data_IF_581926239912
#
_entry.id   IF_581926239912
#
_cell.length_a   1.000
_cell.length_b   1.000
_cell.length_c   1.000
_cell.angle_alpha   90.00
_cell.angle_beta   90.00
_cell.angle_gamma   90.00
#
_symmetry.space_group_name_H-M   'P 1'
#
loop_
_entity.id
_entity.type
_entity.pdbx_description
1 polymer ?
#
# COMPACT_ATOMS: atom_id res chain seq x y z
N UNK A 1 -4.67 -6.82 15.72
CA UNK A 1 -6.48 -6.51 15.47
C UNK A 1 -6.68 -8.08 15.56
N UNK A 2 -7.84 -8.14 15.63
CA UNK A 2 -8.96 -9.29 16.01
C UNK A 2 -8.86 -9.56 14.39
N UNK A 3 -8.85 -11.30 14.23
CA UNK A 3 -9.19 -11.75 13.18
C UNK A 3 -10.58 -11.59 12.64
N UNK A 4 -11.47 -11.93 13.77
CA UNK A 4 -13.20 -11.09 13.11
C UNK A 4 -12.93 -9.96 12.49
N UNK A 5 -12.34 -8.86 12.68
CA UNK A 5 -12.54 -7.29 11.84
C UNK A 5 -11.66 -7.22 10.79
N UNK A 6 -10.65 -8.30 10.84
CA UNK A 6 -9.73 -8.60 9.17
C UNK A 6 -10.82 -8.99 8.67
N UNK A 7 -11.77 -10.06 8.66
CA UNK A 7 -12.49 -11.25 7.67
C UNK A 7 -13.86 -10.52 7.36
N UNK A 8 -14.12 -9.52 8.40
CA UNK A 8 -15.11 -8.68 8.21
C UNK A 8 -14.78 -6.83 6.87
N UNK A 9 -13.58 -6.66 6.91
CA UNK A 9 -12.87 -5.68 6.09
C UNK A 9 -12.57 -6.57 4.69
N UNK A 10 -11.83 -7.65 4.78
CA UNK A 10 -12.01 -8.62 3.43
C UNK A 10 -13.25 -8.82 2.38
N UNK A 11 -14.08 -9.08 3.41
CA UNK A 11 -15.24 -9.12 2.40
C UNK A 11 -16.21 -8.28 2.19
N UNK A 12 -15.37 -6.79 2.86
CA UNK A 12 -16.14 -5.50 2.53
C UNK A 12 -15.56 -5.34 0.86
N UNK A 13 -14.28 -5.24 1.40
CA UNK A 13 -13.48 -5.40 -0.59
C UNK A 13 -13.73 -6.18 -1.60
N UNK A 14 -13.93 -7.69 -0.64
CA UNK A 14 -14.48 -8.73 -1.91
C UNK A 14 -15.68 -7.94 -2.62
N UNK A 15 -16.75 -7.70 -1.90
CA UNK A 15 -17.91 -6.72 -2.24
C UNK A 15 -18.06 -5.88 -3.21
N UNK A 16 -17.06 -5.09 -3.09
CA UNK A 16 -16.51 -4.12 -3.71
C UNK A 16 -15.76 -4.48 -4.99
N UNK A 17 -15.22 -5.25 -4.98
CA UNK A 17 -14.45 -5.52 -6.43
C UNK A 17 -15.11 -6.07 -7.52
N UNK A 18 -16.25 -7.21 -6.61
CA UNK A 18 -17.37 -7.69 -7.41
C UNK A 18 -18.05 -6.86 -8.24
N UNK A 19 -18.40 -5.55 -6.98
CA UNK A 19 -19.52 -4.11 -7.75
C UNK A 19 -18.44 -3.72 -8.64
N UNK A 20 -17.44 -3.46 -8.94
CA UNK A 20 -16.35 -2.91 -9.80
C UNK A 20 -16.39 -4.04 -11.07
N UNK A 21 -16.41 -5.53 -10.93
CA UNK A 21 -15.96 -6.07 -11.79
C UNK A 21 -14.64 -6.28 -12.35
N UNK A 22 -13.87 -6.12 -10.36
CA UNK A 22 -12.33 -6.38 -10.60
C UNK A 22 -12.47 -8.03 -10.58
N UNK A 23 -11.38 -8.44 -10.38
CA UNK A 23 -10.86 -9.78 -10.07
C UNK A 23 -10.01 -9.85 -8.84
N UNK A 24 -9.23 -8.65 -8.06
CA UNK A 24 -8.81 -8.63 -7.37
C UNK A 24 -8.28 -7.05 -7.24
N UNK A 25 -8.08 -6.67 -5.63
CA UNK A 25 -7.63 -5.45 -5.24
C UNK A 25 -6.01 -5.58 -4.89
N UNK A 26 -5.13 -4.76 -5.37
CA UNK A 26 -3.56 -4.73 -4.97
C UNK A 26 -3.89 -3.36 -3.77
N UNK A 27 -3.45 -3.79 -2.28
CA UNK A 27 -2.90 -2.85 -1.43
C UNK A 27 -1.52 -2.97 -1.45
N UNK A 28 -1.00 -1.18 -0.94
CA UNK A 28 0.20 -1.40 -0.78
C UNK A 28 1.04 -0.95 0.67
N UNK A 29 1.86 -1.34 0.34
CA UNK A 29 2.80 -0.77 1.57
C UNK A 29 2.43 0.74 1.91
N UNK A 30 2.32 1.33 1.24
CA UNK A 30 2.19 2.73 1.21
C UNK A 30 1.23 3.99 1.35
N UNK A 31 1.54 5.17 2.23
CA UNK A 31 0.70 5.89 2.03
C UNK A 31 0.85 6.91 0.92
N UNK A 32 -0.23 8.10 0.72
CA UNK A 32 -0.50 9.08 -0.39
C UNK A 32 1.02 9.83 -0.31
N UNK A 33 1.91 9.48 0.35
CA UNK A 33 3.60 10.26 0.24
C UNK A 33 4.43 9.20 -0.19
N UNK A 34 4.60 7.82 -0.43
CA UNK A 34 4.90 7.17 -0.72
C UNK A 34 6.40 6.97 0.35
N UNK A 35 5.59 6.99 1.45
CA UNK A 35 6.79 7.09 3.15
C UNK A 35 6.95 5.68 3.07
N UNK A 36 8.05 5.38 3.53
CA UNK A 36 8.64 4.31 4.19
C UNK A 36 8.37 3.34 5.24
N UNK A 37 7.89 4.14 6.44
CA UNK A 37 7.50 3.70 7.53
C UNK A 37 6.49 4.71 7.72
N UNK A 38 5.05 3.78 6.94
CA UNK A 38 3.81 4.47 7.21
C UNK A 38 2.72 4.08 8.77
N UNK A 39 2.20 5.65 9.70
CA UNK A 39 1.89 5.22 10.65
C UNK A 39 0.26 4.08 10.54
N UNK A 40 0.56 3.42 11.62
CA UNK A 40 -0.22 2.35 11.50
C UNK A 40 -1.54 2.73 11.19
N UNK A 41 -1.99 4.21 11.60
CA UNK A 41 -3.77 4.44 11.75
C UNK A 41 -4.14 4.73 9.95
N UNK A 42 -2.79 4.53 8.87
CA UNK A 42 -2.53 4.81 7.74
C UNK A 42 -2.21 3.82 6.74
N UNK A 43 -1.89 3.02 7.61
CA UNK A 43 -1.12 2.06 7.06
C UNK A 43 -2.81 0.53 6.73
N UNK A 44 -2.99 0.73 5.37
CA UNK A 44 -4.48 -0.12 4.96
C UNK A 44 -4.33 -1.71 5.01
N UNK A 45 -2.74 -2.04 4.68
CA UNK A 45 -2.10 -3.58 4.91
C UNK A 45 -2.45 -3.84 6.25
N UNK A 46 -2.22 -3.28 6.89
CA UNK A 46 -2.63 -3.54 8.45
C UNK A 46 -3.86 -3.74 9.09
N UNK A 47 -5.19 -3.01 8.34
CA UNK A 47 -6.58 -3.18 8.54
C UNK A 47 -6.76 -4.19 7.57
N UNK A 48 -5.98 -4.98 6.99
CA UNK A 48 -6.61 -6.16 5.93
C UNK A 48 -6.02 -7.37 6.24
N UNK A 49 -4.98 -7.40 7.15
CA UNK A 49 -3.98 -8.46 7.28
C UNK A 49 -3.91 -8.81 8.57
N UNK A 50 -3.94 -7.87 9.60
CA UNK A 50 -3.53 -7.68 10.72
C UNK A 50 -1.63 -7.38 11.46
N UNK A 51 -1.51 -7.76 9.95
CA UNK A 51 0.61 -7.97 10.10
C UNK A 51 0.82 -6.07 10.51
N UNK A 52 1.89 -6.43 11.06
CA UNK A 52 2.01 -4.81 11.37
C UNK A 52 3.80 -4.52 10.97
N UNK A 53 4.69 -5.24 10.25
CA UNK A 53 5.49 -4.83 10.18
C UNK A 53 6.22 -3.77 9.30
N UNK A 54 6.81 -3.12 8.80
CA UNK A 54 7.15 -2.19 7.75
C UNK A 54 6.28 -2.03 6.17
N UNK A 55 7.09 -3.61 6.03
CA UNK A 55 6.98 -3.37 4.23
C UNK A 55 6.41 -4.93 3.97
N UNK A 56 4.81 -5.02 3.06
CA UNK A 56 4.60 -6.11 2.81
C UNK A 56 3.67 -5.65 1.63
N UNK A 57 3.52 -6.58 0.42
CA UNK A 57 2.78 -6.29 -0.31
C UNK A 57 0.82 -7.07 -0.48
N UNK A 58 -0.06 -6.71 -0.16
CA UNK A 58 -1.42 -7.73 -0.48
C UNK A 58 -1.91 -7.15 -1.83
N UNK A 59 -2.30 -8.70 -1.78
CA UNK A 59 -3.44 -9.31 -3.22
C UNK A 59 -4.48 -9.61 -2.45
N UNK A 60 -5.99 -8.52 -2.56
CA UNK A 60 -7.41 -9.53 -2.44
C UNK A 60 -7.99 -10.18 -3.42
N UNK A 61 -7.84 -11.03 -3.09
CA UNK A 61 -8.40 -11.26 -4.76
C UNK A 61 -9.90 -11.65 -4.40
N UNK A 62 -10.86 -12.00 -5.46
CA UNK A 62 -12.46 -12.03 -5.34
C UNK A 62 -13.27 -12.82 -4.42
N UNK A 63 -12.43 -13.94 -3.77
CA UNK A 63 -13.17 -14.85 -3.43
C UNK A 63 -11.72 -15.36 -2.75
N UNK A 64 -12.05 -16.21 -1.53
CA UNK A 64 -10.96 -16.91 -0.93
C UNK A 64 -9.83 -16.18 0.35
N UNK A 65 -8.78 -16.26 0.53
CA UNK A 65 -7.93 -15.84 1.29
C UNK A 65 -7.17 -14.38 0.81
N UNK A 66 -7.10 -13.34 1.48
CA UNK A 66 -6.42 -12.46 1.48
C UNK A 66 -4.81 -13.32 1.07
N UNK A 67 -3.79 -12.68 0.19
CA UNK A 67 -2.40 -13.19 -0.16
C UNK A 67 -1.43 -11.66 0.74
N UNK A 68 -0.59 -11.82 1.79
CA UNK A 68 0.37 -11.45 2.12
C UNK A 68 1.83 -11.53 1.87
N UNK A 69 2.22 -10.38 0.67
CA UNK A 69 3.74 -11.01 0.30
C UNK A 69 4.54 -10.33 1.12
N UNK A 70 5.25 -11.30 2.34
CA UNK A 70 6.31 -10.80 3.39
C UNK A 70 8.20 -11.18 2.41
N UNK A 71 8.62 -10.74 2.44
CA UNK A 71 10.72 -11.08 2.85
C UNK A 71 10.75 -11.32 3.96
N UNK A 72 12.08 -11.85 3.72
CA UNK A 72 12.60 -12.76 4.99
C UNK A 72 12.98 -12.34 6.60
N UNK A 73 12.53 -11.00 6.17
CA UNK A 73 12.87 -10.08 7.88
C UNK A 73 11.34 -10.64 8.31
N UNK A 74 10.56 -10.99 8.23
CA UNK A 74 8.71 -11.06 8.35
C UNK A 74 8.10 -12.10 8.39
N UNK A 75 8.75 -12.95 7.64
CA UNK A 75 8.29 -14.32 7.62
C UNK A 75 7.94 -14.97 8.88
N UNK A 76 8.26 -15.00 10.09
CA UNK A 76 8.28 -15.42 11.57
C UNK A 76 7.29 -14.23 11.98
N UNK A 77 7.49 -13.13 11.82
CA UNK A 77 6.68 -12.24 12.32
C UNK A 77 5.04 -12.28 11.52
N UNK A 78 5.17 -12.58 10.33
CA UNK A 78 3.68 -12.89 9.31
C UNK A 78 3.14 -13.72 9.94
N UNK A 79 3.35 -14.99 10.19
CA UNK A 79 2.97 -16.29 11.02
C UNK A 79 2.07 -16.35 12.07
N UNK A 80 2.84 -15.11 13.00
CA UNK A 80 2.66 -14.55 14.45
C UNK A 80 1.03 -13.83 14.94
N UNK A 81 1.03 -13.03 13.28
CA UNK A 81 0.67 -11.37 13.75
C UNK A 81 -1.15 -11.89 12.92
N UNK A 82 -1.04 -12.81 11.55
CA UNK A 82 -2.04 -13.14 10.91
C UNK A 82 -2.82 -14.08 11.26
N UNK A 83 -4.12 -14.12 11.22
CA UNK A 83 -4.96 -15.20 11.32
C UNK A 83 -4.78 -15.81 9.93
N UNK A 84 -4.26 -17.01 9.62
CA UNK A 84 -4.22 -18.26 8.44
C UNK A 84 -5.47 -18.64 7.94
N UNK A 85 -6.59 -18.41 8.58
CA UNK A 85 -7.55 -18.89 8.15
C UNK A 85 -8.32 -18.15 6.92
N UNK A 86 -7.72 -16.57 7.50
CA UNK A 86 -8.35 -15.42 6.99
C UNK A 86 -7.18 -14.77 5.62
N UNK A 87 -6.04 -14.83 6.01
CA UNK A 87 -4.62 -14.48 4.87
C UNK A 87 -3.87 -15.78 5.12
N UNK A 88 -3.16 -16.19 3.63
CA UNK A 88 -1.94 -16.42 3.27
C UNK A 88 -0.62 -16.06 3.11
N UNK A 89 -0.31 -16.36 4.01
CA UNK A 89 1.14 -15.57 4.30
C UNK A 89 2.30 -16.21 3.18
N UNK A 90 2.43 -15.20 1.81
CA UNK A 90 3.23 -15.74 0.99
C UNK A 90 4.35 -14.96 1.46
N UNK A 91 5.22 -16.39 1.73
CA UNK A 91 6.79 -16.35 2.23
C UNK A 91 7.79 -16.16 1.12
N UNK A 92 7.56 -14.77 0.57
CA UNK A 92 8.99 -14.50 -0.77
C UNK A 92 10.16 -14.95 -0.76
N UNK A 93 11.02 -15.45 -1.28
CA UNK A 93 12.74 -16.41 -1.30
C UNK A 93 13.66 -14.58 -1.26
N UNK A 94 14.63 -15.05 -0.75
CA UNK A 94 15.64 -14.00 -0.63
C UNK A 94 16.24 -13.90 -2.02
N UNK A 95 16.30 -12.71 -2.71
CA UNK A 95 16.28 -12.04 -4.38
C UNK A 95 15.17 -12.14 -5.44
N UNK A 96 14.16 -12.11 -4.91
CA UNK A 96 12.91 -12.24 -5.54
C UNK A 96 11.97 -10.63 -4.69
N UNK A 97 11.49 -9.60 -5.74
CA UNK A 97 11.46 -8.64 -5.21
C UNK A 97 9.85 -8.94 -4.72
N UNK A 98 9.54 -8.86 -3.99
CA UNK A 98 7.44 -8.93 -3.68
C UNK A 98 6.51 -8.27 -4.64
N UNK A 99 6.77 -7.38 -5.28
CA UNK A 99 5.88 -6.95 -6.12
C UNK A 99 5.76 -7.80 -7.65
N UNK A 100 7.21 -8.35 -7.89
CA UNK A 100 7.31 -9.35 -8.95
C UNK A 100 6.75 -11.06 -8.23
N UNK A 101 6.55 -11.56 -7.17
CA UNK A 101 6.19 -12.41 -6.35
C UNK A 101 4.62 -12.03 -6.74
N UNK A 102 4.01 -11.08 -5.86
CA UNK A 102 2.63 -10.60 -6.48
C UNK A 102 1.97 -10.98 -7.63
N UNK A 103 2.69 -10.14 -8.84
CA UNK A 103 2.09 -10.15 -10.19
C UNK A 103 2.33 -11.73 -10.45
N UNK A 104 3.28 -12.75 -10.41
CA UNK A 104 3.42 -13.56 -10.68
C UNK A 104 2.33 -14.52 -10.13
N UNK A 105 1.92 -14.38 -8.97
CA UNK A 105 0.83 -15.17 -8.29
C UNK A 105 -0.69 -14.71 -8.72
N UNK A 106 -1.04 -13.22 -8.70
CA UNK A 106 -1.68 -12.73 -9.73
C UNK A 106 -2.24 -12.97 -11.07
N UNK A 107 -1.07 -13.56 -11.58
CA UNK A 107 -1.25 -14.55 -13.16
C UNK A 107 -1.85 -15.77 -12.88
N UNK A 108 -1.15 -16.70 -11.62
CA UNK A 108 -1.44 -18.15 -11.50
C UNK A 108 -2.83 -18.39 -10.85
N UNK A 109 -3.18 -17.19 -10.49
CA UNK A 109 -4.83 -16.89 -10.25
C UNK A 109 -5.54 -16.64 -10.40
N UNK A 110 -5.43 -16.35 -11.86
CA UNK A 110 -6.38 -15.85 -13.44
C UNK A 110 -6.59 -14.42 -12.79
N UNK A 111 -5.76 -13.41 -12.37
CA UNK A 111 -6.22 -12.32 -12.37
C UNK A 111 -6.20 -11.44 -13.42
N UNK A 112 -7.39 -10.27 -14.17
CA UNK A 112 -7.81 -10.12 -15.63
C UNK A 112 -7.39 -8.70 -15.01
N UNK A 113 -8.51 -8.22 -14.31
CA UNK A 113 -9.04 -6.40 -14.02
C UNK A 113 -8.49 -6.11 -12.32
N UNK A 114 -7.39 -5.76 -11.77
CA UNK A 114 -6.85 -5.57 -11.09
C UNK A 114 -7.38 -4.41 -10.10
N UNK A 115 -7.77 -4.01 -9.36
CA UNK A 115 -7.99 -2.69 -8.34
C UNK A 115 -6.65 -2.10 -8.08
N UNK A 116 -6.47 -0.89 -7.56
CA UNK A 116 -5.35 -0.65 -6.92
C UNK A 116 -6.09 1.19 -6.31
N UNK A 117 -4.83 1.09 -5.29
CA UNK A 117 -5.14 2.50 -4.94
C UNK A 117 -4.23 3.79 -5.94
N UNK A 118 -4.74 4.64 -6.53
CA UNK A 118 -3.84 5.04 -7.63
C UNK A 118 -2.87 6.06 -6.94
N UNK A 119 -3.67 6.87 -5.40
CA UNK A 119 -2.84 7.65 -4.46
C UNK A 119 -2.06 6.97 -4.04
N UNK A 120 -1.79 5.84 -3.90
CA UNK A 120 -0.82 4.96 -2.69
C UNK A 120 0.24 3.65 -3.86
N UNK A 121 0.04 3.89 -4.95
CA UNK A 121 0.54 3.56 -5.71
C UNK A 121 2.07 4.09 -6.52
N UNK A 122 3.26 3.96 -6.74
CA UNK A 122 4.21 4.60 -7.02
C UNK A 122 3.74 4.69 -8.69
N UNK A 123 3.60 5.49 -9.40
CA UNK A 123 3.53 5.43 -10.87
C UNK A 123 4.13 4.57 -11.71
N UNK A 124 5.48 4.09 -11.34
CA UNK A 124 6.51 3.19 -11.93
C UNK A 124 5.88 2.07 -12.01
N UNK A 125 5.34 1.71 -10.59
CA UNK A 125 4.67 0.19 -10.62
C UNK A 125 3.30 -0.04 -11.25
N UNK A 126 2.46 1.04 -11.16
CA UNK A 126 1.26 1.46 -11.86
C UNK A 126 1.97 0.81 -13.21
N UNK A 127 2.00 1.29 -13.96
CA UNK A 127 2.94 0.64 -15.25
C UNK A 127 3.06 -0.80 -15.40
N UNK A 128 3.82 -1.39 -14.15
CA UNK A 128 4.52 -2.58 -14.22
C UNK A 128 3.85 -3.39 -14.02
N UNK A 129 2.69 -3.10 -13.31
CA UNK A 129 1.05 -4.03 -13.17
C UNK A 129 0.50 -4.05 -14.79
N UNK A 130 0.44 -2.81 -14.91
CA UNK A 130 -0.47 -2.33 -16.56
C UNK A 130 0.52 -3.32 -17.87
N UNK A 131 1.16 -3.73 -17.51
CA UNK A 131 2.12 -4.89 -18.53
C UNK A 131 1.14 -6.40 -18.41
N UNK A 132 0.54 -6.78 -17.30
CA UNK A 132 0.16 -8.21 -17.12
C UNK A 132 -1.23 -8.29 -16.53
N UNK A 133 -2.18 -6.67 -16.32
CA UNK A 133 -3.03 -7.21 -15.90
C UNK A 133 -3.54 -5.64 -16.42
N UNK A 134 -5.20 -5.60 -16.25
CA UNK A 134 -6.12 -4.59 -17.04
C UNK A 134 -6.34 -3.74 -15.72
N UNK A 135 -5.79 -2.36 -15.29
CA UNK A 135 -5.20 -1.96 -13.80
C UNK A 135 -6.76 -1.09 -14.15
N UNK A 136 -7.76 -0.76 -13.01
CA UNK A 136 -8.45 0.33 -12.66
C UNK A 136 -7.74 1.03 -11.52
N UNK A 137 -7.56 2.18 -11.38
CA UNK A 137 -7.07 2.95 -10.09
C UNK A 137 -8.45 3.77 -9.95
N UNK A 138 -8.59 3.47 -8.20
CA UNK A 138 -9.38 4.41 -7.66
C UNK A 138 -8.41 5.70 -6.87
N UNK A 139 -9.15 6.69 -6.29
CA UNK A 139 -8.74 7.96 -5.52
C UNK A 139 -9.57 7.85 -4.55
N UNK A 140 -9.65 8.93 -3.75
CA UNK A 140 -9.49 9.96 -2.62
C UNK A 140 -10.25 8.61 -1.74
N UNK A 141 -9.73 7.82 -1.02
CA UNK A 141 -10.26 6.43 0.18
C UNK A 141 -10.96 5.98 -0.29
N UNK A 142 -11.38 5.66 -1.01
CA UNK A 142 -12.41 4.37 -1.44
C UNK A 142 -12.42 3.16 -0.15
N UNK A 143 -10.99 2.48 -0.47
CA UNK A 143 -10.87 1.56 0.12
C UNK A 143 -10.60 2.25 2.00
N UNK A 144 -9.63 3.37 2.33
CA UNK A 144 -9.89 3.83 3.58
C UNK A 144 -11.49 3.13 4.15
N UNK A 145 -12.31 3.98 3.59
CA UNK A 145 -13.94 3.76 3.88
C UNK A 145 -14.49 2.47 4.26
N UNK A 146 -14.15 1.39 3.34
CA UNK A 146 -14.50 0.40 3.17
C UNK A 146 -13.69 -0.57 4.51
N UNK A 147 -12.27 -0.07 4.97
CA UNK A 147 -11.27 -1.12 5.81
C UNK A 147 -11.66 0.10 7.38
N UNK A 148 -12.19 1.20 7.48
CA UNK A 148 -12.67 2.01 8.72
C UNK A 148 -11.30 2.35 9.37
N UNK A 149 -10.29 2.64 8.26
CA UNK A 149 -8.71 3.15 8.11
C UNK A 149 -8.96 5.03 8.98
N UNK A 150 -8.48 4.96 10.13
CA UNK A 150 -9.06 6.19 10.37
C UNK A 150 -8.16 7.55 9.80
N UNK A 151 -6.81 7.12 9.05
CA UNK A 151 -5.38 8.00 8.52
C UNK A 151 -4.83 8.11 9.41
N UNK A 152 -3.75 8.97 9.27
CA UNK A 152 -2.63 9.68 9.63
C UNK A 152 -3.23 11.46 10.39
N UNK A 153 -3.33 11.55 11.73
CA UNK A 153 -3.71 12.64 12.34
C UNK A 153 -2.45 12.59 13.21
N UNK A 154 -1.83 14.48 13.19
CA UNK A 154 -0.88 14.73 14.30
C UNK A 154 -1.46 16.22 15.03
N UNK A 155 -1.13 16.11 16.11
CA UNK A 155 -1.29 17.33 16.93
C UNK A 155 0.55 18.41 16.50
N UNK A 156 1.21 17.69 16.38
CA UNK A 156 2.66 18.70 15.83
C UNK A 156 2.56 19.63 15.23
N UNK A 157 3.25 20.77 15.23
CA UNK A 157 3.65 21.95 15.01
C UNK A 157 4.91 21.56 14.04
N UNK A 158 4.47 22.27 12.97
CA UNK A 158 5.91 22.64 11.79
C UNK A 158 6.19 23.79 12.70
N UNK A 159 7.60 23.29 12.63
CA UNK A 159 8.65 24.18 13.19
C UNK A 159 10.08 24.42 12.39
N UNK A 160 10.29 25.98 12.19
CA UNK A 160 11.50 26.11 10.96
C UNK A 160 12.67 26.35 12.00
N UNK A 161 13.42 25.74 11.20
CA UNK A 161 15.28 25.31 11.14
C UNK A 161 15.85 25.90 10.95
N UNK A 162 16.62 26.93 11.97
CA UNK A 162 17.43 28.05 11.77
C UNK A 162 18.53 27.72 10.49
N UNK A 163 18.61 29.10 9.94
CA UNK A 163 19.66 29.08 8.77
C UNK A 163 21.44 28.58 8.79
N UNK A 164 21.68 28.63 9.82
CA UNK A 164 23.09 28.31 10.81
C UNK A 164 22.72 26.39 11.00
N UNK A 165 22.22 25.85 10.77
CA UNK A 165 21.81 24.77 10.80
C UNK A 165 21.56 23.82 9.85
N UNK A 166 20.61 24.55 9.13
CA UNK A 166 20.70 23.89 7.52
C UNK A 166 21.71 24.33 6.61
N UNK A 167 22.90 25.54 6.81
CA UNK A 167 23.78 25.63 5.93
C UNK A 167 23.32 27.03 5.11
N UNK A 168 21.98 27.11 4.65
CA UNK A 168 21.35 28.14 3.45
C UNK A 168 20.02 28.26 3.80
N UNK A 169 19.39 29.11 3.20
CA UNK A 169 17.94 29.89 3.39
C UNK A 169 17.37 29.28 2.23
N UNK A 170 16.06 28.83 2.52
CA UNK A 170 14.99 28.11 1.44
C UNK A 170 15.09 29.05 0.31
N UNK A 171 15.29 30.41 0.18
CA UNK A 171 15.13 30.74 -1.16
C UNK A 171 16.41 30.83 -1.56
N UNK A 172 17.88 30.39 -1.28
CA UNK A 172 18.97 30.17 -2.20
C UNK A 172 18.29 27.98 -2.44
N UNK A 173 18.00 27.65 -2.21
CA UNK A 173 17.58 26.17 -2.36
C UNK A 173 16.70 26.39 -3.12
N UNK A 174 15.79 27.12 -3.60
CA UNK A 174 14.63 27.43 -4.41
C UNK A 174 15.36 27.62 -5.47
N UNK A 175 16.57 29.02 -5.60
CA UNK A 175 17.05 29.01 -6.82
C UNK A 175 17.99 27.85 -7.11
N UNK A 176 18.31 26.87 -6.56
CA UNK A 176 19.34 26.06 -7.68
C UNK A 176 18.29 24.64 -7.80
N UNK A 177 17.23 24.91 -7.52
CA UNK A 177 15.92 23.65 -7.88
C UNK A 177 15.03 24.07 -8.97
N UNK A 178 14.96 25.00 -9.17
CA UNK A 178 13.30 25.98 -10.34
C UNK A 178 14.41 26.89 -11.11
N UNK A 179 14.17 26.37 -12.46
CA UNK A 179 14.71 26.64 -13.79
C UNK A 179 13.86 28.26 -13.88
N UNK A 180 14.89 29.27 -14.79
CA UNK A 180 14.63 30.60 -14.90
C UNK A 180 13.31 30.10 -15.93
N UNK A 181 11.98 31.00 -15.27
CA UNK A 181 10.78 30.52 -15.93
C UNK A 181 9.84 29.42 -15.61
N UNK A 182 10.71 29.17 -14.56
CA UNK A 182 9.16 27.87 -13.68
C UNK A 182 9.15 28.63 -12.68
N UNK A 183 7.71 28.68 -12.42
CA UNK A 183 7.19 29.66 -11.10
C UNK A 183 6.21 28.23 -10.65
N UNK A 184 6.44 28.44 -9.18
CA UNK A 184 5.14 28.01 -8.76
C UNK A 184 4.22 28.91 -8.83
N UNK A 185 2.97 28.23 -9.23
CA UNK A 185 1.19 28.18 -9.44
C UNK A 185 0.65 28.77 -7.91
#
# INVERSE_FOLDING_TARGET
MKAKEVGEKIKSLQKFIDTKSLDGLYISSFDIFLSEYVPLGDNHRYYVSGFSGSVAEVLIPKTGRALLFVDGRYHEQADKEVDQSIVEVVKVPYGVDLAKALIQKGKEIGIKNLGIEGDRAPLGFEKELGREFEVVAFDLGEVAKLIDAPGFVTDSEVKAVADTLTGETVKSKIKKVVGKGEGFF
#
